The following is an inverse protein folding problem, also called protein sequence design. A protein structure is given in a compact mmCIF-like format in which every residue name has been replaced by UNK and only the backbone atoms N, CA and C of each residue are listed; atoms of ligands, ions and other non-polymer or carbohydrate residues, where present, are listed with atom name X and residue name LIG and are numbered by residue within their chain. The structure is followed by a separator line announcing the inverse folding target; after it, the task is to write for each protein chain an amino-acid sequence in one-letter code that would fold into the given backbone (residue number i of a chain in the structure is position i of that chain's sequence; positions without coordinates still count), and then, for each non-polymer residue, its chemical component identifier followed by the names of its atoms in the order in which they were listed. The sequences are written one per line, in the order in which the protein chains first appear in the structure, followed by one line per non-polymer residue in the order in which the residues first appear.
data_IF_429979049223
#
_entry.id   IF_429979049223
#
_cell.length_a   1.000
_cell.length_b   1.000
_cell.length_c   1.000
_cell.angle_alpha   90.00
_cell.angle_beta   90.00
_cell.angle_gamma   90.00
#
_symmetry.space_group_name_H-M   'P 1'
#
loop_
_entity.id
_entity.type
_entity.pdbx_description
1 polymer ?
#
# COMPACT_ATOMS: atom_id res chain seq x y z
N UNK A 1 18.07 35.46 -45.41
CA UNK A 1 18.09 35.42 -47.02
C UNK A 1 18.91 33.96 -46.92
N UNK A 2 17.88 32.88 -47.86
CA UNK A 2 17.97 31.90 -47.91
C UNK A 2 19.24 31.42 -49.10
N UNK A 3 20.42 31.36 -48.76
CA UNK A 3 21.60 30.75 -50.04
C UNK A 3 21.22 29.29 -50.21
N UNK A 4 21.10 29.37 -51.82
CA UNK A 4 21.37 28.21 -52.56
C UNK A 4 22.57 27.42 -52.86
N UNK A 5 22.67 26.41 -52.63
CA UNK A 5 23.89 25.36 -52.82
C UNK A 5 23.73 25.34 -54.39
N UNK A 6 25.11 24.27 -54.64
CA UNK A 6 25.31 24.30 -56.12
C UNK A 6 24.89 22.97 -56.75
N UNK A 7 23.91 22.13 -55.23
CA UNK A 7 23.22 21.38 -55.88
C UNK A 7 21.82 21.42 -54.68
N UNK A 8 21.08 20.51 -54.81
CA UNK A 8 19.58 20.53 -53.89
C UNK A 8 20.73 20.18 -52.42
N UNK A 9 19.83 20.57 -51.16
CA UNK A 9 20.43 20.59 -49.72
C UNK A 9 19.87 19.38 -49.67
N UNK A 10 20.24 19.35 -48.76
CA UNK A 10 19.91 17.52 -47.52
C UNK A 10 19.02 18.19 -46.24
N UNK A 11 17.82 17.38 -46.14
CA UNK A 11 16.97 17.80 -44.78
C UNK A 11 17.71 17.18 -44.01
N UNK A 12 18.43 17.66 -43.02
CA UNK A 12 18.94 16.96 -41.59
C UNK A 12 18.10 16.99 -40.47
N UNK A 13 17.83 15.83 -39.90
CA UNK A 13 17.39 15.52 -38.41
C UNK A 13 17.93 16.25 -37.83
N UNK A 14 18.12 16.72 -36.67
CA UNK A 14 18.61 17.02 -35.43
C UNK A 14 17.62 16.97 -34.42
N UNK A 15 18.11 15.19 -33.79
CA UNK A 15 17.04 14.85 -32.71
C UNK A 15 18.41 14.72 -31.02
N UNK A 16 17.89 15.40 -30.17
CA UNK A 16 18.56 15.09 -28.82
C UNK A 16 18.58 13.64 -28.82
N UNK A 17 19.28 12.95 -27.67
CA UNK A 17 19.49 11.62 -27.02
C UNK A 17 18.67 12.00 -25.64
N UNK A 18 18.61 13.30 -25.11
CA UNK A 18 18.33 13.76 -23.88
C UNK A 18 19.28 14.03 -22.91
N UNK A 19 20.57 13.61 -23.22
CA UNK A 19 21.70 13.93 -22.15
C UNK A 19 22.57 14.71 -22.67
N UNK A 20 22.19 15.87 -23.34
CA UNK A 20 23.27 16.94 -24.08
C UNK A 20 23.76 16.81 -25.51
N UNK A 21 23.73 15.61 -25.63
CA UNK A 21 24.24 15.09 -26.99
C UNK A 21 23.39 15.34 -28.30
N UNK A 22 23.18 15.01 -29.25
CA UNK A 22 22.70 14.88 -30.60
C UNK A 22 23.29 14.21 -31.25
N UNK A 23 22.11 13.13 -32.18
CA UNK A 23 22.81 12.53 -33.46
C UNK A 23 21.93 13.78 -34.52
N UNK A 24 22.53 13.44 -35.44
CA UNK A 24 22.08 13.97 -37.40
C UNK A 24 21.74 12.84 -38.06
N UNK A 25 20.96 12.33 -38.98
CA UNK A 25 20.43 12.01 -39.87
C UNK A 25 20.34 12.85 -41.47
N UNK A 26 20.80 12.68 -42.50
CA UNK A 26 20.28 13.38 -43.62
C UNK A 26 19.35 11.98 -44.41
N UNK A 27 18.03 12.58 -44.25
CA UNK A 27 17.19 11.39 -45.05
C UNK A 27 16.04 12.22 -46.12
N UNK A 28 16.13 13.12 -46.51
CA UNK A 28 16.10 13.66 -48.17
C UNK A 28 16.27 14.93 -48.51
N UNK A 29 16.45 15.23 -49.80
CA UNK A 29 16.81 16.40 -50.49
C UNK A 29 15.49 17.46 -50.43
N UNK A 30 15.72 18.78 -50.49
CA UNK A 30 15.27 19.69 -50.34
C UNK A 30 14.70 20.21 -52.05
N UNK A 31 13.60 20.51 -51.85
CA UNK A 31 13.22 21.38 -53.54
C UNK A 31 13.65 22.13 -53.92
N UNK A 32 15.00 22.27 -54.05
CA UNK A 32 15.66 23.58 -54.22
C UNK A 32 16.02 24.01 -55.76
N UNK A 33 16.11 22.72 -56.44
CA UNK A 33 16.17 22.70 -58.10
C UNK A 33 15.33 21.53 -58.76
N UNK A 34 14.16 20.68 -57.98
CA UNK A 34 12.95 19.58 -58.87
C UNK A 34 12.08 20.17 -57.53
N UNK A 35 10.78 19.46 -58.07
CA UNK A 35 9.82 19.40 -57.34
C UNK A 35 9.30 18.34 -56.32
N UNK A 36 9.15 18.84 -55.56
CA UNK A 36 9.11 17.50 -53.88
C UNK A 36 8.53 16.18 -54.61
N UNK A 37 8.54 15.31 -54.35
CA UNK A 37 7.99 14.00 -55.23
C UNK A 37 7.20 13.20 -53.84
N UNK A 38 7.39 13.85 -52.71
CA UNK A 38 6.93 13.53 -51.18
C UNK A 38 7.73 12.32 -50.62
N UNK A 39 8.79 12.13 -51.07
CA UNK A 39 9.65 10.98 -50.74
C UNK A 39 11.01 11.21 -50.77
N UNK A 40 11.73 11.44 -51.84
CA UNK A 40 12.92 11.75 -51.72
C UNK A 40 13.63 13.48 -51.88
N UNK A 41 12.61 13.81 -52.59
CA UNK A 41 12.37 15.45 -52.39
C UNK A 41 11.78 15.78 -51.76
N UNK A 42 11.94 16.90 -50.77
CA UNK A 42 10.41 17.17 -49.86
C UNK A 42 10.87 18.68 -49.56
N UNK A 43 9.14 19.15 -49.83
CA UNK A 43 9.10 20.78 -48.83
C UNK A 43 9.89 21.01 -47.67
N UNK A 44 9.83 22.04 -47.22
CA UNK A 44 9.69 22.45 -45.90
C UNK A 44 9.03 21.43 -44.83
N UNK A 45 7.79 21.63 -45.28
CA UNK A 45 6.64 20.95 -44.40
C UNK A 45 6.60 19.25 -44.21
N UNK A 46 6.49 19.12 -45.57
CA UNK A 46 6.81 17.14 -45.77
C UNK A 46 7.95 16.82 -44.88
N UNK A 47 8.92 17.85 -45.05
CA UNK A 47 10.58 17.46 -44.43
C UNK A 47 10.35 17.38 -42.88
N UNK A 48 9.76 18.17 -42.69
CA UNK A 48 9.49 18.49 -40.84
C UNK A 48 8.65 17.10 -40.68
N UNK A 49 7.34 16.86 -40.89
CA UNK A 49 6.49 15.53 -40.66
C UNK A 49 7.14 14.60 -41.29
N UNK A 50 7.99 14.29 -42.23
CA UNK A 50 8.88 13.14 -41.99
C UNK A 50 9.94 13.08 -41.00
N UNK A 51 10.56 14.13 -40.27
CA UNK A 51 12.00 14.37 -39.29
C UNK A 51 11.48 13.76 -38.11
N UNK A 52 10.02 14.52 -37.97
CA UNK A 52 9.13 14.21 -36.29
C UNK A 52 8.95 12.38 -36.31
N UNK A 53 8.36 12.00 -37.79
CA UNK A 53 8.59 10.58 -37.70
C UNK A 53 10.15 9.60 -37.52
N UNK A 54 10.43 10.06 -38.16
CA UNK A 54 11.90 9.65 -37.97
C UNK A 54 12.65 9.85 -36.41
N UNK A 55 12.32 11.05 -36.07
CA UNK A 55 12.63 11.06 -34.56
C UNK A 55 12.13 10.11 -33.78
N UNK A 56 10.75 9.60 -33.87
CA UNK A 56 9.87 9.06 -32.86
C UNK A 56 10.42 7.36 -33.25
N UNK A 57 10.97 6.72 -34.18
CA UNK A 57 11.08 5.92 -34.59
C UNK A 57 10.03 4.74 -34.99
N UNK A 58 10.23 3.98 -35.20
CA UNK A 58 9.09 2.34 -35.51
C UNK A 58 9.03 2.09 -33.77
N UNK A 59 7.82 1.03 -33.46
CA UNK A 59 7.46 0.59 -32.80
C UNK A 59 8.36 0.19 -31.94
N UNK A 60 9.65 -0.22 -31.98
CA UNK A 60 10.76 -1.42 -31.32
C UNK A 60 11.70 -0.39 -30.68
N UNK A 61 11.89 0.84 -31.78
CA UNK A 61 12.75 1.82 -31.51
C UNK A 61 12.09 3.20 -30.53
N UNK A 62 11.20 3.45 -30.76
CA UNK A 62 10.35 4.47 -29.89
C UNK A 62 10.91 4.59 -28.93
N UNK A 63 11.34 5.94 -28.11
CA UNK A 63 11.63 6.13 -27.28
C UNK A 63 10.27 6.25 -26.30
N UNK A 64 10.23 4.76 -25.48
CA UNK A 64 8.93 4.90 -24.32
C UNK A 64 8.11 6.13 -23.50
N UNK A 65 6.94 6.20 -23.66
CA UNK A 65 6.57 7.22 -23.10
C UNK A 65 6.23 7.26 -21.46
N UNK A 66 5.92 7.76 -20.79
CA UNK A 66 5.41 7.65 -18.99
C UNK A 66 4.51 7.31 -19.65
N UNK A 67 3.19 7.14 -20.40
CA UNK A 67 2.19 6.14 -19.96
C UNK A 67 2.57 4.55 -20.72
N UNK A 68 3.45 4.67 -22.04
CA UNK A 68 3.79 3.61 -21.80
C UNK A 68 4.68 2.68 -20.90
N UNK A 69 5.50 3.77 -19.81
CA UNK A 69 5.77 2.95 -19.00
C UNK A 69 4.94 2.35 -18.16
N UNK A 70 3.90 2.95 -18.22
CA UNK A 70 2.66 2.63 -16.47
C UNK A 70 2.30 1.78 -17.30
N UNK A 71 2.15 1.58 -18.38
CA UNK A 71 1.72 -0.04 -19.33
C UNK A 71 2.40 -0.96 -19.29
N UNK A 72 3.88 -1.05 -19.24
CA UNK A 72 4.41 -2.07 -18.83
C UNK A 72 4.47 -2.12 -17.70
N UNK A 73 4.46 -0.91 -16.66
CA UNK A 73 4.62 -1.27 -15.50
C UNK A 73 2.92 -2.06 -14.63
N UNK A 74 2.30 -1.86 -15.21
CA UNK A 74 0.88 -2.83 -14.89
C UNK A 74 0.78 -4.01 -15.40
N UNK A 75 1.56 -4.18 -16.84
CA UNK A 75 1.93 -5.76 -16.73
C UNK A 75 2.89 -6.22 -16.34
N UNK A 76 3.73 -6.00 -15.65
CA UNK A 76 4.67 -6.56 -14.32
C UNK A 76 3.91 -6.54 -13.19
N UNK A 77 3.23 -5.72 -12.92
CA UNK A 77 2.29 -5.95 -11.87
C UNK A 77 1.41 -7.09 -11.25
N UNK A 78 0.64 -7.33 -12.51
CA UNK A 78 -0.23 -8.21 -13.09
C UNK A 78 0.73 -10.10 -13.04
N UNK A 79 1.77 -9.67 -14.11
CA UNK A 79 2.61 -10.91 -14.17
C UNK A 79 2.99 -11.58 -12.48
N UNK A 80 3.52 -10.87 -11.20
CA UNK A 80 3.73 -10.95 -9.91
C UNK A 80 2.56 -10.94 -8.76
N UNK A 81 1.38 -10.74 -9.64
CA UNK A 81 0.09 -11.31 -8.31
C UNK A 81 -0.04 -9.66 -7.92
N UNK A 82 0.62 -8.41 -7.60
CA UNK A 82 0.85 -7.28 -7.80
C UNK A 82 -0.71 -6.78 -8.01
N UNK A 83 -0.89 -5.39 -7.22
CA UNK A 83 -1.97 -4.26 -7.50
C UNK A 83 -2.05 -3.77 -8.68
N UNK A 84 -2.15 -3.91 -10.28
CA UNK A 84 -2.24 -3.37 -11.05
C UNK A 84 -2.75 -1.54 -11.06
N UNK A 85 -3.40 -1.37 -9.54
CA UNK A 85 -3.85 0.13 -9.55
C UNK A 85 -2.78 0.73 -9.24
N UNK A 86 -1.43 0.31 -8.77
CA UNK A 86 -0.50 1.20 -8.91
C UNK A 86 0.31 1.73 -9.94
N UNK A 87 -0.44 1.12 -11.16
CA UNK A 87 0.17 2.06 -12.74
C UNK A 87 -1.01 3.18 -13.16
N UNK A 88 -2.46 2.23 -12.54
CA UNK A 88 -3.52 3.11 -13.28
C UNK A 88 -3.49 4.49 -12.85
N UNK A 89 -3.24 4.43 -11.60
CA UNK A 89 -3.81 5.41 -10.64
C UNK A 89 -3.36 6.70 -10.11
N UNK A 90 -1.97 6.59 -10.70
CA UNK A 90 -1.14 7.94 -11.31
C UNK A 90 -1.24 8.19 -12.51
N UNK A 91 -1.61 7.69 -13.48
CA UNK A 91 -2.60 8.18 -14.61
C UNK A 91 -3.72 9.35 -14.55
N UNK A 92 -4.83 9.63 -13.67
CA UNK A 92 -5.50 9.67 -13.14
C UNK A 92 -4.88 11.41 -13.01
N UNK A 93 -4.04 11.58 -12.62
CA UNK A 93 -3.07 12.51 -12.07
C UNK A 93 -2.53 13.55 -12.88
N UNK A 94 -2.18 12.55 -13.68
CA UNK A 94 -0.88 13.59 -14.84
C UNK A 94 -1.60 13.85 -16.42
N UNK A 95 -0.74 14.75 -16.71
CA UNK A 95 -1.39 16.08 -17.78
C UNK A 95 -0.87 14.92 -19.12
N UNK A 96 -1.84 14.81 -20.17
CA UNK A 96 -2.00 14.68 -21.28
C UNK A 96 -0.36 14.93 -21.91
N UNK A 97 -0.06 16.20 -21.55
CA UNK A 97 1.77 16.03 -21.81
C UNK A 97 2.70 15.78 -21.27
N UNK A 98 2.59 15.27 -19.87
CA UNK A 98 3.56 14.66 -19.29
C UNK A 98 3.45 12.83 -19.80
N UNK A 99 2.12 12.55 -19.80
CA UNK A 99 1.87 11.25 -20.24
C UNK A 99 2.46 10.80 -21.88
N UNK A 100 2.26 11.74 -22.50
CA UNK A 100 2.83 11.84 -24.28
C UNK A 100 4.79 11.86 -23.98
N UNK A 101 5.23 12.42 -22.95
CA UNK A 101 6.69 12.67 -23.08
C UNK A 101 7.66 11.22 -22.84
N UNK A 102 8.57 11.37 -23.57
CA UNK A 102 9.65 10.38 -23.75
C UNK A 102 10.03 10.39 -21.92
N UNK A 103 10.16 9.19 -21.50
CA UNK A 103 10.79 9.03 -20.07
C UNK A 103 12.36 9.25 -19.94
N UNK A 104 13.30 9.00 -20.76
CA UNK A 104 14.45 9.84 -21.31
C UNK A 104 14.81 11.13 -21.66
N UNK A 105 13.44 12.36 -21.58
CA UNK A 105 13.41 13.67 -21.89
C UNK A 105 13.13 14.19 -20.45
N UNK A 106 12.77 13.90 -19.08
CA UNK A 106 11.85 14.09 -17.93
C UNK A 106 13.26 14.89 -17.39
N UNK A 107 12.98 15.81 -16.37
CA UNK A 107 13.88 16.46 -15.67
C UNK A 107 13.07 16.27 -14.06
N UNK A 108 13.75 16.56 -13.04
CA UNK A 108 13.52 16.89 -11.92
C UNK A 108 12.79 18.06 -11.62
N UNK A 109 13.05 19.35 -12.25
CA UNK A 109 11.92 20.37 -12.20
C UNK A 109 10.59 20.22 -12.71
N UNK A 110 10.67 19.64 -13.41
CA UNK A 110 8.93 19.40 -14.32
C UNK A 110 7.94 18.05 -13.37
N UNK A 111 8.84 17.45 -12.91
CA UNK A 111 8.66 16.37 -12.01
C UNK A 111 7.90 16.94 -10.56
N UNK A 112 8.95 17.67 -10.12
CA UNK A 112 8.59 18.57 -8.84
C UNK A 112 7.39 19.42 -9.03
N UNK A 113 7.35 20.31 -10.43
CA UNK A 113 6.29 21.01 -10.16
C UNK A 113 5.07 20.26 -10.16
N UNK A 114 5.26 19.59 -10.91
CA UNK A 114 3.51 18.20 -11.22
C UNK A 114 3.53 18.40 -9.88
N UNK A 115 4.40 17.04 -8.89
CA UNK A 115 4.32 16.83 -7.77
C UNK A 115 3.41 18.05 -6.85
N UNK A 116 4.73 19.26 -6.42
CA UNK A 116 4.06 20.24 -6.01
C UNK A 116 2.20 20.88 -6.41
N UNK A 117 1.97 20.46 -7.53
CA UNK A 117 0.67 21.07 -7.90
C UNK A 117 -0.45 20.19 -7.12
N UNK A 118 -0.35 19.31 -7.12
CA UNK A 118 -1.18 17.99 -6.26
C UNK A 118 -0.96 18.76 -4.92
N UNK A 119 -0.60 19.88 -4.23
CA UNK A 119 -0.41 19.78 -2.79
C UNK A 119 -2.03 20.75 -2.84
N UNK A 120 -2.51 21.65 -3.46
CA UNK A 120 -3.95 21.92 -3.50
C UNK A 120 -4.92 21.23 -3.48
N UNK A 121 -4.54 19.60 -4.10
CA UNK A 121 -5.65 18.82 -4.27
C UNK A 121 -5.87 17.74 -3.32
N UNK A 122 -4.95 17.07 -2.84
CA UNK A 122 -4.72 16.04 -1.67
C UNK A 122 -3.78 15.64 -1.05
N UNK A 123 -3.91 15.59 0.67
CA UNK A 123 -2.78 15.16 1.50
C UNK A 123 -1.67 14.68 0.81
N UNK A 124 -0.33 15.17 1.72
CA UNK A 124 1.04 14.64 1.46
C UNK A 124 1.26 13.35 1.57
N UNK A 125 0.92 12.89 2.18
CA UNK A 125 1.12 11.02 2.11
C UNK A 125 -0.12 10.35 0.83
N UNK A 126 -0.65 11.07 0.19
CA UNK A 126 -1.29 10.34 -0.67
C UNK A 126 -0.72 11.03 -1.94
N UNK A 127 0.21 11.94 -1.89
CA UNK A 127 1.25 12.47 -3.32
C UNK A 127 2.35 11.37 -3.27
N UNK A 128 2.79 11.49 -1.90
CA UNK A 128 4.17 10.37 -1.88
C UNK A 128 3.55 9.06 -2.27
N UNK A 129 2.35 8.19 -2.09
CA UNK A 129 2.18 7.26 -2.38
C UNK A 129 1.89 7.22 -3.95
N UNK A 130 1.72 8.22 -4.59
CA UNK A 130 1.98 8.57 -6.14
C UNK A 130 2.84 8.50 -6.72
N UNK A 131 3.95 9.26 -5.96
CA UNK A 131 5.23 9.36 -6.36
C UNK A 131 5.96 8.30 -6.77
N UNK A 132 6.09 7.55 -5.47
CA UNK A 132 6.72 6.03 -5.55
C UNK A 132 5.57 5.10 -6.47
N UNK A 133 4.51 5.07 -6.80
CA UNK A 133 3.95 4.39 -7.67
C UNK A 133 4.55 4.69 -9.07
N UNK A 134 4.71 6.17 -9.36
CA UNK A 134 5.53 6.94 -11.03
C UNK A 134 6.56 6.17 -11.08
N UNK A 135 7.25 6.68 -9.79
CA UNK A 135 8.78 6.65 -10.34
C UNK A 135 9.17 4.90 -10.38
N UNK A 136 8.51 3.78 -9.69
CA UNK A 136 8.94 2.69 -9.75
C UNK A 136 8.38 2.38 -11.32
N UNK A 137 7.00 2.55 -12.01
CA UNK A 137 7.24 2.89 -13.36
C UNK A 137 8.26 3.31 -14.02
N UNK A 138 9.17 4.42 -13.87
CA UNK A 138 10.22 5.13 -14.64
C UNK A 138 11.09 4.34 -14.11
N UNK A 139 11.13 3.65 -13.46
CA UNK A 139 12.47 2.97 -12.96
C UNK A 139 12.05 1.40 -13.67
N UNK A 140 10.83 0.92 -13.67
CA UNK A 140 11.21 -0.09 -14.52
C UNK A 140 11.29 0.06 -16.24
N UNK A 141 11.40 0.68 -16.89
CA UNK A 141 11.05 1.32 -17.75
C UNK A 141 12.46 1.80 -18.13
N UNK A 142 13.32 2.17 -17.10
CA UNK A 142 15.13 2.61 -17.08
C UNK A 142 15.87 1.26 -17.41
N UNK A 143 15.08 -0.04 -16.13
CA UNK A 143 15.78 -1.44 -16.45
C UNK A 143 15.98 -2.03 -17.94
N UNK A 144 15.09 -1.81 -18.49
CA UNK A 144 14.99 -2.32 -19.61
C UNK A 144 15.28 -1.32 -20.74
N UNK A 145 15.35 -0.56 -20.94
CA UNK A 145 16.47 0.44 -21.86
C UNK A 145 17.29 1.52 -21.45
N UNK A 146 18.46 1.05 -21.73
CA UNK A 146 19.43 1.51 -21.57
C UNK A 146 19.93 3.03 -22.03
N UNK A 147 19.16 3.39 -22.47
CA UNK A 147 18.87 5.01 -23.28
C UNK A 147 18.72 6.09 -22.02
N UNK A 148 17.86 5.58 -21.28
CA UNK A 148 17.13 6.08 -19.86
C UNK A 148 18.28 6.44 -19.27
N UNK A 149 19.01 7.30 -18.86
CA UNK A 149 19.84 7.74 -18.31
C UNK A 149 19.33 8.62 -17.12
N UNK A 150 18.68 9.34 -16.88
CA UNK A 150 18.15 10.66 -16.39
C UNK A 150 17.75 10.26 -15.19
N UNK A 151 18.00 9.26 -14.15
CA UNK A 151 17.62 8.40 -13.27
C UNK A 151 17.37 9.70 -12.09
N UNK A 152 18.49 10.56 -11.72
CA UNK A 152 18.33 11.94 -10.61
C UNK A 152 16.31 12.54 -11.01
N UNK A 153 15.97 12.74 -12.52
CA UNK A 153 14.91 13.53 -12.48
C UNK A 153 13.92 12.75 -11.58
N UNK A 154 13.68 11.80 -11.22
CA UNK A 154 12.36 11.22 -10.44
C UNK A 154 12.82 11.20 -8.96
N UNK A 155 14.68 10.91 -8.80
CA UNK A 155 15.02 10.86 -8.04
C UNK A 155 14.42 12.29 -6.53
N UNK A 156 14.93 13.41 -7.42
CA UNK A 156 15.08 14.40 -6.82
C UNK A 156 13.58 15.27 -7.43
N UNK A 157 12.88 14.55 -8.45
CA UNK A 157 11.86 15.56 -8.49
C UNK A 157 10.29 15.14 -7.97
N UNK A 158 10.30 13.69 -7.37
CA UNK A 158 9.85 13.26 -6.95
C UNK A 158 9.71 12.31 -5.50
N UNK A 159 10.59 13.43 -4.97
CA UNK A 159 11.14 12.92 -3.84
C UNK A 159 10.36 13.27 -2.49
N UNK A 160 9.97 12.27 -1.59
CA UNK A 160 8.96 12.48 -0.64
C UNK A 160 8.70 13.79 0.18
N UNK A 161 7.77 14.45 0.12
CA UNK A 161 7.78 15.53 1.05
C UNK A 161 7.85 14.80 2.31
N UNK A 162 7.95 15.59 3.30
CA UNK A 162 8.29 15.59 4.99
C UNK A 162 7.20 15.12 5.50
N UNK A 163 7.42 14.72 6.69
CA UNK A 163 5.89 15.10 7.90
C UNK A 163 4.84 14.21 7.12
N UNK A 164 4.50 14.01 6.00
CA UNK A 164 3.29 13.63 5.66
C UNK A 164 2.30 12.21 6.31
N UNK A 165 2.96 11.88 7.09
CA UNK A 165 2.17 10.75 7.68
C UNK A 165 2.23 11.54 9.44
N UNK A 166 1.04 11.62 9.64
CA UNK A 166 0.73 11.22 11.18
C UNK A 166 -0.13 10.42 11.38
N UNK A 167 0.61 9.09 12.19
CA UNK A 167 -0.43 8.37 13.28
C UNK A 167 -1.47 8.27 13.96
N UNK A 168 -2.55 8.82 13.83
CA UNK A 168 -4.39 9.11 14.10
C UNK A 168 -4.68 8.05 14.62
N UNK A 169 -4.00 6.91 15.50
CA UNK A 169 -4.67 5.91 15.82
C UNK A 169 -5.60 5.88 17.39
N UNK A 170 -7.09 5.42 17.26
CA UNK A 170 -7.64 5.64 17.80
C UNK A 170 -7.84 4.18 18.89
N UNK A 171 -7.77 4.16 19.85
CA UNK A 171 -7.76 3.46 21.21
C UNK A 171 -8.93 3.38 21.78
N UNK A 172 -9.92 2.53 21.68
CA UNK A 172 -10.80 2.37 22.45
C UNK A 172 -10.55 1.74 24.04
N UNK A 173 -11.40 1.94 25.12
CA UNK A 173 -11.69 1.19 25.94
C UNK A 173 -11.99 0.38 26.14
N UNK A 174 -11.50 -0.88 26.89
CA UNK A 174 -12.30 -2.18 27.02
C UNK A 174 -13.78 -2.21 27.17
N UNK A 175 -14.61 -1.41 28.01
CA UNK A 175 -16.00 -1.06 27.87
C UNK A 175 -16.64 -0.67 26.60
N UNK A 176 -15.80 0.36 25.67
CA UNK A 176 -16.56 0.33 24.26
C UNK A 176 -16.09 -0.44 23.15
N UNK A 177 -15.15 -1.52 23.69
CA UNK A 177 -14.83 -2.51 22.65
C UNK A 177 -16.06 -3.19 22.64
N UNK A 178 -16.83 -3.62 24.09
CA UNK A 178 -17.20 -4.66 24.11
C UNK A 178 -18.81 -3.60 23.68
N UNK A 179 -19.16 -2.92 23.89
CA UNK A 179 -20.18 -2.08 23.40
C UNK A 179 -20.50 -2.43 22.05
N UNK A 180 -19.13 -1.56 21.31
CA UNK A 180 -18.76 -2.27 19.51
C UNK A 180 -19.14 -3.66 19.25
N UNK A 181 -18.80 -4.44 19.74
CA UNK A 181 -18.66 -6.07 19.38
C UNK A 181 -20.21 -6.89 20.14
N UNK A 182 -20.99 -6.11 20.88
CA UNK A 182 -22.76 -6.18 21.58
C UNK A 182 -23.62 -5.40 20.01
N UNK A 183 -23.41 -4.05 19.89
CA UNK A 183 -24.15 -3.32 18.80
C UNK A 183 -23.83 -4.09 17.34
N UNK A 184 -22.58 -4.51 17.23
CA UNK A 184 -22.54 -5.20 15.59
C UNK A 184 -23.19 -6.69 15.56
N UNK A 185 -23.57 -7.05 16.81
CA UNK A 185 -24.26 -8.42 16.86
C UNK A 185 -25.52 -8.14 16.75
N UNK A 186 -26.01 -7.01 17.83
CA UNK A 186 -27.80 -6.18 17.77
C UNK A 186 -28.06 -5.49 16.26
N UNK A 187 -26.97 -5.53 15.45
CA UNK A 187 -27.06 -5.07 14.15
C UNK A 187 -27.27 -6.14 13.24
N UNK A 188 -26.51 -6.99 12.86
CA UNK A 188 -26.13 -8.54 12.23
C UNK A 188 -25.56 -9.44 12.77
N UNK A 189 -25.41 -10.61 12.71
CA UNK A 189 -25.11 -11.39 13.94
C UNK A 189 -23.72 -12.57 13.45
N UNK A 190 -23.81 -12.00 11.72
CA UNK A 190 -22.79 -12.11 10.75
C UNK A 190 -21.55 -11.50 10.94
N UNK A 191 -22.18 -10.01 10.72
CA UNK A 191 -20.94 -8.46 11.39
C UNK A 191 -20.94 -9.25 12.69
N UNK A 192 -21.33 -9.44 13.26
CA UNK A 192 -21.10 -9.37 14.95
C UNK A 192 -20.08 -10.45 14.86
N UNK A 193 -20.25 -11.48 14.41
CA UNK A 193 -18.93 -12.95 13.95
C UNK A 193 -17.37 -12.17 14.08
N UNK A 194 -17.95 -11.56 12.95
CA UNK A 194 -16.52 -10.62 12.02
C UNK A 194 -16.12 -9.63 13.37
N UNK A 195 -16.92 -9.18 13.79
CA UNK A 195 -15.96 -7.87 14.70
C UNK A 195 -15.69 -8.36 15.89
N UNK A 196 -16.30 -9.52 16.69
CA UNK A 196 -15.95 -10.15 17.76
C UNK A 196 -14.95 -11.15 17.71
N UNK A 197 -14.32 -11.53 16.11
CA UNK A 197 -13.19 -11.85 16.35
C UNK A 197 -12.03 -10.91 15.66
N UNK A 198 -12.42 -9.88 15.37
CA UNK A 198 -11.17 -8.75 15.15
C UNK A 198 -11.06 -8.11 16.77
N UNK A 199 -12.13 -8.00 17.16
CA UNK A 199 -11.97 -7.34 18.76
C UNK A 199 -11.07 -8.36 19.57
N UNK A 200 -11.08 -9.96 19.57
CA UNK A 200 -10.72 -10.65 20.33
C UNK A 200 -8.83 -11.18 19.90
N UNK A 201 -8.67 -10.69 18.56
CA UNK A 201 -7.85 -11.57 18.10
C UNK A 201 -6.21 -10.29 16.98
N UNK A 202 -7.20 -8.98 17.40
CA UNK A 202 -6.60 -8.09 17.06
C UNK A 202 -6.30 -8.04 15.29
N UNK A 203 -6.54 -9.11 14.53
CA UNK A 203 -6.14 -9.50 13.37
C UNK A 203 -6.87 -8.41 12.63
N UNK A 204 -6.15 -8.61 10.73
CA UNK A 204 -6.57 -6.95 10.35
C UNK A 204 -8.14 -8.19 9.42
N UNK A 205 -8.97 -6.98 9.50
CA UNK A 205 -9.75 -7.86 8.60
C UNK A 205 -9.56 -8.97 7.09
N UNK A 206 -8.77 -8.17 6.40
CA UNK A 206 -8.31 -9.14 5.20
C UNK A 206 -7.52 -10.37 5.48
N UNK A 207 -7.35 -10.65 6.68
CA UNK A 207 -6.93 -11.99 7.15
C UNK A 207 -7.95 -12.50 7.72
N UNK A 208 -8.83 -11.91 8.57
CA UNK A 208 -9.85 -12.80 9.60
C UNK A 208 -10.89 -13.41 8.07
N UNK A 209 -11.45 -12.60 7.74
CA UNK A 209 -12.01 -12.88 6.53
C UNK A 209 -11.88 -14.24 5.29
N UNK A 210 -10.44 -14.41 5.64
CA UNK A 210 -10.15 -15.73 4.73
C UNK A 210 -9.96 -17.16 5.83
N UNK A 211 -10.16 -17.00 6.74
CA UNK A 211 -10.30 -18.38 7.94
C UNK A 211 -11.44 -19.22 7.43
N UNK A 212 -10.84 -20.63 7.08
CA UNK A 212 -11.58 -21.47 7.05
C UNK A 212 -12.13 -21.85 8.07
N UNK A 213 -12.86 -23.28 8.01
CA UNK A 213 -13.64 -24.31 9.18
C UNK A 213 -12.74 -24.54 9.73
N UNK A 214 -11.63 -25.75 8.79
CA UNK A 214 -10.64 -26.04 9.61
C UNK A 214 -9.88 -25.15 10.69
N UNK A 215 -9.70 -23.90 10.47
CA UNK A 215 -8.53 -22.89 11.16
C UNK A 215 -8.97 -22.81 12.70
N UNK A 216 -10.27 -23.36 12.56
CA UNK A 216 -11.10 -23.25 14.53
C UNK A 216 -10.65 -24.68 14.96
N UNK A 217 -9.88 -23.92 16.03
CA UNK A 217 -9.30 -25.24 16.92
C UNK A 217 -9.91 -25.33 17.79
N UNK A 218 -11.00 -25.47 18.01
CA UNK A 218 -11.76 -26.04 19.49
C UNK A 218 -10.98 -26.84 20.07
N UNK A 219 -11.49 -26.20 21.42
CA UNK A 219 -10.54 -26.51 22.94
C UNK A 219 -11.56 -25.78 23.55
N UNK A 220 -11.68 -27.09 24.88
CA UNK A 220 -12.45 -26.33 26.35
C UNK A 220 -12.01 -25.42 26.65
N UNK A 221 -10.33 -25.01 27.29
CA UNK A 221 -9.85 -24.20 27.94
C UNK A 221 -9.08 -23.13 26.85
N UNK A 222 -8.88 -23.36 25.49
CA UNK A 222 -7.27 -22.78 25.17
C UNK A 222 -7.86 -23.30 23.15
N UNK A 223 -8.95 -22.48 23.12
CA UNK A 223 -9.33 -22.39 21.43
C UNK A 223 -8.29 -21.57 20.81
N UNK A 224 -8.18 -21.88 19.72
CA UNK A 224 -7.27 -20.65 18.95
C UNK A 224 -7.88 -20.68 17.28
N UNK A 225 -7.89 -19.99 16.50
CA UNK A 225 -7.43 -19.74 15.41
C UNK A 225 -6.03 -19.79 14.54
N UNK A 226 -6.22 -20.93 13.61
CA UNK A 226 -5.20 -20.55 12.87
C UNK A 226 -5.15 -19.23 11.67
N UNK A 227 -4.86 -18.37 12.23
CA UNK A 227 -4.96 -17.25 11.14
C UNK A 227 -4.61 -16.98 10.40
N UNK A 228 -5.03 -16.74 8.65
CA UNK A 228 -4.11 -16.67 7.68
C UNK A 228 -3.00 -14.94 7.96
N UNK A 229 -1.70 -15.66 7.58
CA UNK A 229 -0.80 -14.37 7.50
C UNK A 229 -1.31 -12.93 6.64
N UNK A 230 -1.01 -11.71 6.90
CA UNK A 230 -1.29 -10.80 5.86
C UNK A 230 -0.30 -10.68 5.05
N UNK A 231 -1.14 -10.68 3.60
CA UNK A 231 -0.01 -10.24 2.26
C UNK A 231 0.77 -9.30 2.83
N UNK A 232 0.54 -8.23 3.13
CA UNK A 232 1.75 -6.81 3.90
C UNK A 232 3.02 -7.31 4.11
N UNK A 233 3.53 -6.63 3.97
CA UNK A 233 5.39 -6.65 3.93
C UNK A 233 6.07 -8.16 3.88
N UNK A 234 5.59 -8.61 2.53
CA UNK A 234 6.01 -9.56 1.91
C UNK A 234 6.11 -9.12 0.86
N UNK A 235 8.20 -9.47 -0.10
CA UNK A 235 7.77 -9.01 -1.07
C UNK A 235 7.76 -9.39 -2.48
N UNK A 236 8.62 -10.36 -2.84
CA UNK A 236 8.11 -10.53 -4.37
C UNK A 236 7.09 -11.66 -4.42
N UNK A 237 6.93 -12.67 -2.91
CA UNK A 237 6.03 -13.94 -2.83
C UNK A 237 4.72 -13.17 -1.73
N UNK A 238 4.23 -12.69 -2.11
CA UNK A 238 3.14 -11.87 -1.55
C UNK A 238 1.91 -12.91 -1.36
N UNK A 239 1.22 -13.81 -2.36
CA UNK A 239 0.67 -15.25 -2.20
C UNK A 239 1.09 -16.04 -1.79
N UNK A 240 2.04 -16.70 -1.38
CA UNK A 240 2.81 -17.13 -0.95
C UNK A 240 2.73 -17.07 1.15
N UNK A 241 2.38 -16.02 1.38
CA UNK A 241 2.86 -15.58 2.56
C UNK A 241 1.38 -15.60 2.63
N UNK A 242 0.21 -15.34 1.65
CA UNK A 242 -0.99 -15.18 2.28
C UNK A 242 -1.39 -16.71 2.55
N UNK A 243 -0.81 -17.92 2.21
CA UNK A 243 -1.45 -19.53 2.62
C UNK A 243 -0.72 -20.03 3.54
N UNK A 244 -0.26 -18.69 4.32
CA UNK A 244 1.10 -19.18 5.79
C UNK A 244 -0.33 -18.66 6.57
N UNK A 245 -0.31 -19.65 7.77
CA UNK A 245 -1.46 -19.69 9.13
C UNK A 245 -0.18 -19.25 9.98
N UNK A 246 -0.88 -18.48 11.39
CA UNK A 246 -0.01 -18.18 12.63
C UNK A 246 -1.16 -18.40 13.78
N UNK A 247 -0.51 -19.35 14.90
CA UNK A 247 -2.00 -19.32 16.23
C UNK A 247 -1.80 -18.29 16.77
N UNK A 248 -3.46 -17.94 17.08
CA UNK A 248 -3.88 -16.75 17.79
C UNK A 248 -4.91 -17.70 18.64
N UNK A 249 -4.91 -17.24 20.14
CA UNK A 249 -5.98 -17.50 21.20
C UNK A 249 -6.73 -16.82 21.28
N UNK A 250 -8.07 -17.61 21.03
CA UNK A 250 -9.67 -17.13 21.65
C UNK A 250 -9.94 -17.47 22.66
N UNK A 251 -11.31 -17.11 23.13
CA UNK A 251 -11.96 -16.65 24.17
C UNK A 251 -13.05 -18.14 23.79
N UNK A 252 -13.19 -19.09 24.87
CA UNK A 252 -14.14 -20.20 24.77
C UNK A 252 -15.30 -19.68 24.06
N UNK A 253 -15.53 -18.42 24.77
CA UNK A 253 -17.48 -18.18 24.24
C UNK A 253 -17.12 -17.75 22.62
N UNK A 254 -16.09 -17.32 22.31
CA UNK A 254 -15.89 -16.64 20.81
C UNK A 254 -15.95 -18.25 19.94
N UNK A 255 -15.03 -19.14 20.17
CA UNK A 255 -15.16 -20.42 20.04
C UNK A 255 -16.38 -20.93 19.27
N UNK A 256 -17.36 -21.23 20.91
CA UNK A 256 -18.94 -21.88 20.54
C UNK A 256 -19.79 -21.09 19.98
N UNK A 257 -18.96 -19.46 19.33
CA UNK A 257 -20.19 -19.17 18.59
C UNK A 257 -19.61 -19.44 16.84
N UNK A 258 -18.34 -19.71 17.33
CA UNK A 258 -17.48 -20.02 15.51
C UNK A 258 -17.98 -21.28 15.20
N UNK A 259 -18.03 -22.08 16.28
CA UNK A 259 -18.44 -23.84 16.17
C UNK A 259 -19.64 -23.69 15.73
N UNK A 260 -20.59 -23.12 16.39
CA UNK A 260 -21.91 -23.30 16.05
C UNK A 260 -22.10 -22.34 14.65
N UNK A 261 -21.35 -21.74 14.53
CA UNK A 261 -21.30 -20.57 12.76
C UNK A 261 -21.25 -21.91 11.87
N UNK A 262 -20.41 -22.75 12.40
CA UNK A 262 -19.49 -23.24 11.14
C UNK A 262 -20.15 -25.01 11.05
N UNK A 263 -21.38 -25.20 11.99
CA UNK A 263 -21.98 -26.81 12.11
C UNK A 263 -22.56 -26.71 10.54
N UNK A 264 -22.25 -28.04 10.11
CA UNK A 264 -22.53 -28.89 8.93
C UNK A 264 -22.12 -28.13 7.84
N UNK A 265 -20.63 -27.00 7.65
CA UNK A 265 -20.24 -27.02 6.48
C UNK A 265 -18.43 -27.65 6.25
N UNK A 266 -18.39 -27.84 4.96
CA UNK A 266 -17.07 -28.83 5.00
C UNK A 266 -15.64 -27.96 5.86
N UNK A 267 -14.66 -28.50 5.66
CA UNK A 267 -13.47 -27.82 6.74
C UNK A 267 -12.50 -26.63 5.61
N UNK A 268 -13.14 -26.55 4.33
CA UNK A 268 -12.34 -25.85 3.22
C UNK A 268 -13.75 -24.37 3.09
N UNK A 269 -14.69 -24.59 3.71
CA UNK A 269 -15.28 -23.58 3.99
C UNK A 269 -15.15 -22.37 4.42
N UNK A 270 -15.43 -20.60 3.96
CA UNK A 270 -14.93 -20.05 4.66
C UNK A 270 -15.80 -19.93 6.03
N UNK A 271 -15.49 -20.12 7.31
CA UNK A 271 -15.54 -19.74 8.72
C UNK A 271 -16.47 -18.32 9.03
N UNK A 272 -16.21 -17.20 8.30
CA UNK A 272 -16.98 -15.89 8.02
C UNK A 272 -17.44 -15.70 7.09
N UNK A 273 -19.25 -15.82 7.10
CA UNK A 273 -19.82 -15.24 6.05
C UNK A 273 -20.76 -13.95 6.09
N UNK A 274 -21.19 -13.43 5.22
CA UNK A 274 -22.15 -12.69 5.17
C UNK A 274 -23.62 -12.74 5.41
N UNK A 275 -24.47 -12.18 5.93
CA UNK A 275 -25.72 -12.61 6.07
C UNK A 275 -26.42 -13.04 4.91
N UNK A 276 -26.53 -13.03 3.64
CA UNK A 276 -26.80 -13.40 2.74
C UNK A 276 -25.83 -14.76 2.08
N UNK A 277 -25.11 -15.62 3.36
CA UNK A 277 -23.97 -16.09 2.98
C UNK A 277 -22.91 -16.53 2.23
N UNK A 278 -22.68 -15.26 1.26
CA UNK A 278 -21.68 -14.73 1.22
C UNK A 278 -20.63 -14.83 1.33
N UNK A 279 -19.45 -14.58 0.72
CA UNK A 279 -17.92 -14.18 1.14
C UNK A 279 -18.22 -13.02 1.60
N UNK A 280 -16.90 -12.47 1.95
CA UNK A 280 -16.73 -11.10 2.35
C UNK A 280 -15.41 -10.36 1.18
N UNK A 281 -14.81 -11.68 0.65
CA UNK A 281 -13.79 -11.39 -0.68
C UNK A 281 -12.22 -10.60 0.30
N UNK A 282 -11.67 -9.97 -0.69
CA UNK A 282 -10.31 -9.59 -0.44
C UNK A 282 -10.28 -8.26 0.34
N UNK A 283 -11.47 -7.66 0.16
CA UNK A 283 -11.43 -5.99 0.32
C UNK A 283 -12.59 -6.09 1.38
N UNK A 284 -12.86 -6.18 2.38
CA UNK A 284 -13.58 -6.49 3.05
C UNK A 284 -14.49 -5.13 3.73
N UNK A 285 -13.69 -4.21 3.49
CA UNK A 285 -14.02 -2.40 4.16
C UNK A 285 -15.40 -1.98 3.38
N UNK A 286 -14.81 -2.33 1.98
CA UNK A 286 -16.23 -1.41 1.35
C UNK A 286 -18.06 -2.61 1.25
N UNK A 287 -17.63 -3.63 1.80
CA UNK A 287 -19.09 -4.32 2.14
C UNK A 287 -19.03 -3.76 3.42
N UNK A 288 -18.80 -3.69 4.42
CA UNK A 288 -18.72 -3.46 6.00
C UNK A 288 -18.92 -1.79 6.36
N UNK A 289 -18.60 -1.04 5.58
CA UNK A 289 -18.42 0.31 6.07
C UNK A 289 -19.56 1.07 6.14
N UNK A 290 -20.47 1.03 5.76
CA UNK A 290 -21.65 1.48 6.15
C UNK A 290 -22.15 0.76 7.53
N UNK A 291 -21.95 -0.48 7.87
CA UNK A 291 -22.57 -1.20 9.31
C UNK A 291 -21.79 -0.59 10.12
N UNK A 292 -20.37 -0.24 9.99
CA UNK A 292 -19.83 0.13 11.20
C UNK A 292 -19.71 1.25 11.29
N UNK A 293 -20.16 2.00 10.15
CA UNK A 293 -20.78 3.49 10.87
C UNK A 293 -21.24 3.85 11.46
N UNK A 294 -22.80 2.66 11.25
CA UNK A 294 -23.73 2.55 12.55
C UNK A 294 -23.91 2.37 13.41
N UNK A 295 -22.78 1.41 13.82
CA UNK A 295 -22.35 0.18 15.37
C UNK A 295 -21.49 1.56 15.75
N UNK A 296 -20.42 2.23 14.91
CA UNK A 296 -19.87 3.59 15.62
C UNK A 296 -20.56 4.60 16.33
N UNK A 297 -21.49 4.99 15.40
CA UNK A 297 -22.68 6.00 15.69
C UNK A 297 -23.43 5.85 17.39
N UNK A 298 -23.60 4.51 16.96
CA UNK A 298 -24.72 3.58 17.89
C UNK A 298 -24.06 3.83 19.53
N UNK A 299 -22.63 3.64 19.45
CA UNK A 299 -21.82 3.64 20.67
C UNK A 299 -21.97 4.76 21.31
N UNK A 300 -22.11 6.00 20.33
CA UNK A 300 -21.73 7.67 21.00
C UNK A 300 -20.40 7.53 20.60
N UNK A 301 -19.82 7.29 18.93
CA UNK A 301 -18.32 7.89 18.37
C UNK A 301 -18.33 8.15 17.00
N UNK A 302 -17.57 8.89 16.79
CA UNK A 302 -17.59 9.58 15.41
C UNK A 302 -17.21 8.57 14.29
N UNK A 303 -18.32 8.35 13.48
CA UNK A 303 -17.90 7.22 12.66
C UNK A 303 -16.01 7.96 11.16
N UNK A 304 -16.69 9.04 11.42
CA UNK A 304 -15.04 9.57 10.35
C UNK A 304 -13.78 9.36 11.10
N UNK A 305 -13.54 9.22 12.33
CA UNK A 305 -12.56 9.22 13.31
C UNK A 305 -12.58 7.84 14.01
N UNK A 306 -13.55 6.63 13.89
CA UNK A 306 -13.49 5.46 14.65
C UNK A 306 -13.92 4.40 13.50
N UNK A 307 -13.05 3.42 13.16
CA UNK A 307 -13.19 2.51 12.12
C UNK A 307 -13.38 1.27 12.67
N UNK A 308 -13.27 0.15 12.26
CA UNK A 308 -12.84 -0.84 12.76
C UNK A 308 -11.57 -1.55 12.91
N UNK A 309 -10.56 -0.19 12.40
CA UNK A 309 -9.01 -0.49 12.80
C UNK A 309 -9.06 -0.37 14.19
N UNK A 310 -9.88 0.56 14.99
CA UNK A 310 -9.46 0.87 16.38
C UNK A 310 -9.39 -0.55 17.23
N UNK A 311 -10.06 -1.59 16.75
CA UNK A 311 -10.56 -2.98 17.34
C UNK A 311 -8.87 -3.34 17.75
N UNK A 312 -8.25 -3.24 16.47
CA UNK A 312 -6.55 -3.66 16.05
C UNK A 312 -5.79 -3.23 17.11
N UNK A 313 -6.00 -1.50 17.12
CA UNK A 313 -5.37 -0.77 18.13
C UNK A 313 -5.14 -0.97 19.09
N UNK A 314 -6.27 -1.21 19.79
CA UNK A 314 -6.97 -1.43 21.39
C UNK A 314 -6.40 -2.81 21.80
N UNK A 315 -6.24 -3.69 20.89
CA UNK A 315 -6.25 -5.07 21.27
C UNK A 315 -4.46 -5.23 21.31
N UNK A 316 -3.69 -4.22 20.61
CA UNK A 316 -2.16 -4.04 20.53
C UNK A 316 -1.97 -3.38 21.90
N UNK A 317 -2.85 -2.18 22.23
CA UNK A 317 -2.17 -1.19 23.34
C UNK A 317 -2.44 -2.01 24.65
N UNK A 318 -3.54 -2.90 24.81
CA UNK A 318 -4.22 -3.56 25.74
C UNK A 318 -2.75 -4.37 26.61
N UNK A 319 -2.10 -5.24 25.65
CA UNK A 319 -1.49 -6.45 25.63
C UNK A 319 -0.05 -5.45 25.95
N UNK A 320 0.25 -4.57 25.43
CA UNK A 320 0.97 -3.59 25.60
C UNK A 320 1.24 -3.47 27.53
N UNK A 321 -0.25 -2.53 27.79
CA UNK A 321 -0.31 -1.89 29.16
C UNK A 321 -0.50 -3.38 30.48
N UNK A 322 -0.76 -4.77 29.64
CA UNK A 322 -0.77 -5.65 30.61
C UNK A 322 0.85 -6.65 30.52
N UNK A 323 1.85 -5.66 29.84
CA UNK A 323 3.63 -6.10 30.04
C UNK A 323 3.53 -7.35 28.59
N UNK A 324 2.49 -7.79 28.52
CA UNK A 324 3.16 -8.33 27.34
C UNK A 324 4.31 -8.34 26.75
N UNK A 325 4.99 -8.83 26.05
CA UNK A 325 6.09 -9.12 25.69
C UNK A 325 6.54 -8.96 24.13
N UNK A 326 6.76 -7.78 23.95
CA UNK A 326 6.45 -6.61 23.03
C UNK A 326 6.67 -7.87 21.66
N UNK A 327 8.06 -9.01 21.28
CA UNK A 327 7.95 -9.94 20.53
C UNK A 327 6.63 -10.52 20.25
N UNK A 328 5.83 -10.75 21.32
CA UNK A 328 4.87 -12.18 21.62
C UNK A 328 3.55 -10.96 21.08
N UNK A 329 3.27 -9.64 21.33
CA UNK A 329 2.53 -8.80 20.70
C UNK A 329 3.01 -9.11 19.22
N UNK A 330 3.46 -8.80 18.79
CA UNK A 330 4.03 -8.62 17.25
C UNK A 330 3.69 -9.77 16.73
N UNK A 331 4.05 -11.26 16.84
CA UNK A 331 3.64 -12.60 16.85
C UNK A 331 2.17 -12.18 16.18
N UNK A 332 1.32 -12.09 17.56
CA UNK A 332 -0.74 -12.26 17.56
C UNK A 332 -0.91 -11.51 16.64
N UNK A 333 -0.19 -10.12 16.35
CA UNK A 333 -0.71 -9.18 15.49
C UNK A 333 -0.37 -9.14 14.21
N UNK A 334 0.16 -10.28 13.72
CA UNK A 334 0.97 -10.50 12.48
C UNK A 334 1.74 -9.59 11.97
N UNK A 335 2.25 -8.50 12.74
CA UNK A 335 3.62 -7.27 12.73
C UNK A 335 5.04 -7.15 13.25
N UNK A 336 5.68 -6.43 12.54
CA UNK A 336 6.89 -6.47 13.51
C UNK A 336 7.07 -5.46 14.80
N UNK A 337 8.24 -6.26 15.48
CA UNK A 337 8.18 -5.13 16.38
C UNK A 337 9.27 -3.87 15.99
N UNK A 338 9.49 -3.46 15.00
CA UNK A 338 10.02 -2.12 14.49
C UNK A 338 8.48 -1.33 14.31
N UNK A 339 7.51 -2.16 14.18
CA UNK A 339 5.88 -1.52 13.54
C UNK A 339 5.55 -0.88 15.20
N UNK A 340 5.70 -1.97 15.66
CA UNK A 340 4.85 -1.66 17.10
C UNK A 340 5.51 0.03 17.53
N UNK A 341 6.57 -0.29 17.87
CA UNK A 341 7.27 0.90 18.54
C UNK A 341 7.29 1.93 17.93
N UNK A 342 7.41 1.93 16.24
CA UNK A 342 7.13 3.44 15.66
C UNK A 342 5.67 4.09 15.63
N UNK A 343 4.82 2.85 16.01
CA UNK A 343 2.85 3.28 16.17
C UNK A 343 2.90 3.29 17.36
N UNK A 344 3.14 2.88 18.50
CA UNK A 344 2.66 2.39 19.79
C UNK A 344 3.60 2.80 20.64
N UNK A 345 4.43 3.55 20.76
CA UNK A 345 5.88 3.45 21.92
C UNK A 345 4.99 4.18 22.89
N UNK A 346 5.05 5.25 22.51
CA UNK A 346 3.52 6.54 23.67
C UNK A 346 3.28 6.16 24.49
N UNK A 347 2.56 4.75 24.35
CA UNK A 347 1.55 3.97 25.15
C UNK A 347 2.58 2.98 26.22
N UNK A 348 3.72 3.22 26.07
CA UNK A 348 4.87 2.28 26.78
C UNK A 348 5.38 2.93 27.47
N UNK A 349 5.82 4.14 26.85
CA UNK A 349 6.46 5.50 28.26
C UNK A 349 5.35 5.84 28.86
N UNK A 350 4.72 6.44 28.81
CA UNK A 350 3.62 6.69 29.66
C UNK A 350 2.91 6.16 30.84
N UNK A 351 3.12 4.56 30.17
CA UNK A 351 2.83 3.43 31.31
C UNK A 351 4.14 3.14 31.97
N UNK A 352 5.59 3.27 31.87
CA UNK A 352 6.41 2.73 32.00
C UNK A 352 6.58 2.80 33.80
N UNK A 353 6.23 4.16 34.31
CA UNK A 353 6.91 4.22 35.93
C UNK A 353 6.57 3.12 36.90
N UNK A 354 5.12 2.56 36.98
CA UNK A 354 4.85 1.60 37.77
C UNK A 354 5.64 0.36 37.72
N UNK A 355 5.87 0.14 36.34
CA UNK A 355 6.62 -0.97 36.09
C UNK A 355 8.06 -0.94 36.21
N UNK A 356 8.77 0.16 36.16
CA UNK A 356 10.03 0.10 36.11
C UNK A 356 10.25 0.90 37.88
N UNK A 357 9.84 1.04 38.39
CA UNK A 357 9.72 0.90 40.15
C UNK A 357 10.06 -0.23 40.49
N UNK A 358 8.79 -1.47 39.97
CA UNK A 358 9.30 -3.07 40.67
C UNK A 358 10.28 -3.70 39.94
N UNK A 359 10.76 -3.11 38.79
CA UNK A 359 12.59 -3.30 38.44
C UNK A 359 13.61 -2.56 39.39
N UNK A 360 13.38 -1.79 40.34
CA UNK A 360 14.52 -1.00 41.29
C UNK A 360 15.02 -1.78 42.11
N UNK A 361 16.05 -1.78 42.09
CA UNK A 361 16.91 -2.86 43.07
C UNK A 361 16.79 -1.74 44.91
N UNK A 362 16.41 -2.73 45.31
CA UNK A 362 15.92 -2.50 46.86
C UNK A 362 16.64 -2.45 47.43
N UNK A 363 18.23 -1.64 48.13
CA UNK A 363 19.72 -2.09 49.05
C UNK A 363 18.68 -2.37 50.03
N UNK A 364 17.82 -2.31 50.92
CA UNK A 364 16.98 -3.00 51.51
C UNK A 364 15.98 -3.98 51.66
N UNK A 365 15.77 -4.83 52.48
CA UNK A 365 14.79 -6.01 52.26
C UNK A 365 13.46 -5.11 52.60
N UNK A 366 12.47 -5.34 52.38
CA UNK A 366 10.77 -4.50 51.72
C UNK A 366 10.65 -4.81 53.69
N UNK A 367 10.04 -3.96 54.13
CA UNK A 367 9.48 -3.67 55.34
C UNK A 367 8.43 -3.98 55.48
N UNK A 368 8.08 -5.45 55.34
CA UNK A 368 6.29 -5.48 55.73
C UNK A 368 6.40 -7.44 55.73
N UNK A 369 7.24 -7.89 55.63
CA UNK A 369 7.35 -9.35 55.13
C UNK A 369 6.98 -9.69 57.02
N UNK A 370 5.84 -9.95 57.36
CA UNK A 370 6.09 -10.47 59.21
C UNK A 370 6.41 -11.90 58.70
N UNK A 371 7.81 -12.53 59.18
CA UNK A 371 8.32 -13.65 59.66
C UNK A 371 7.60 -13.80 60.77
N UNK A 372 6.75 -14.95 60.31
CA UNK A 372 5.74 -15.76 61.51
C UNK A 372 6.43 -17.02 61.51
N UNK A 373 7.36 -16.71 62.71
CA UNK A 373 8.06 -18.03 63.20
C UNK A 373 7.12 -19.06 63.55
N UNK A 374 7.50 -20.25 62.87
CA UNK A 374 6.76 -21.65 63.28
C UNK A 374 7.18 -22.27 64.69
N UNK A 375 6.67 -22.32 65.74
CA UNK A 375 7.04 -22.67 66.83
C UNK A 375 7.24 -24.31 66.90
N UNK A 376 7.98 -25.04 67.20
CA UNK A 376 8.21 -26.38 67.21
C UNK A 376 7.94 -26.77 67.95
#
# INVERSE_FOLDING_TARGET
MYRRNKTNGTWVLKASDGHGAYWTKGFALAEDYEDSDGKSVLTFYEAQDAAKKLARGDSDTAPITVDGALTAYKTDLEARGANPYNAEWPRVHLSKVLLAKPVALLTAAELKKWRDSLLAKMAAATINRLCRCLGAALELARQHDDRIQNQQAWEVGLAGLPDAIEARNVILSDDKVREFVATAYSLDGNLGLVVDTLAITGARPSQAVRLRVEDLHDHPVRPKLMMPKSAKGGGRNRAKKKVERYSVPITVQLAAKLTQAAKNRPDDAPLLLQSDGSPWGENPGQTYHRQIDKVVTAIGLDPAEVTIYALRHSSIVRMLLQNIPIRLVASLHNTSVAMIERTYSKFITEHSDDVSRKALLQDEPPSGAKIVALAS
#
